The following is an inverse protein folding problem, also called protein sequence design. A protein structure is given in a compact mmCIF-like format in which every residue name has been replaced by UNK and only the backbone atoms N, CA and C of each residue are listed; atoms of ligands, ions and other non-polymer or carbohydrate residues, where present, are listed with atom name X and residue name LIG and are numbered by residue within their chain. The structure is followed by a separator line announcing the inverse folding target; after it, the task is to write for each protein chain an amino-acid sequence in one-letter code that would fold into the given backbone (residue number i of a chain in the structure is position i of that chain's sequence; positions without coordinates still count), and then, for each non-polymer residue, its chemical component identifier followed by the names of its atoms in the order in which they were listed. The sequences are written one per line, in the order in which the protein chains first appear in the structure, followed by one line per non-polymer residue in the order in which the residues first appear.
data_IF_209236431026
#
_entry.id   IF_209236431026
#
_cell.length_a   1.000
_cell.length_b   1.000
_cell.length_c   1.000
_cell.angle_alpha   90.00
_cell.angle_beta   90.00
_cell.angle_gamma   90.00
#
_symmetry.space_group_name_H-M   'P 1'
#
loop_
_entity.id
_entity.type
_entity.pdbx_description
1 polymer ?
#
# COMPACT_ATOMS: atom_id res chain seq x y z
N UNK A 1 9.31 -5.64 0.96
CA UNK A 1 7.66 -5.63 0.68
C UNK A 1 6.88 -7.30 -0.13
N UNK A 2 7.64 -8.36 -0.18
CA UNK A 2 7.13 -9.61 -0.85
C UNK A 2 6.10 -9.89 0.20
N UNK A 3 6.69 -10.33 1.05
CA UNK A 3 5.55 -10.48 2.01
C UNK A 3 4.08 -9.98 2.65
N UNK A 4 4.60 -8.64 2.46
CA UNK A 4 3.14 -7.88 2.85
C UNK A 4 1.89 -8.22 1.45
N UNK A 5 2.45 -7.74 0.15
CA UNK A 5 1.95 -8.56 -0.84
C UNK A 5 1.44 -9.55 -1.14
N UNK A 6 2.07 -10.78 -0.53
CA UNK A 6 1.72 -12.14 -0.73
C UNK A 6 0.89 -12.35 0.55
N UNK A 7 0.65 -11.81 1.48
CA UNK A 7 -0.27 -11.50 2.15
C UNK A 7 -1.30 -11.51 2.02
N UNK A 8 -1.69 -10.22 1.65
CA UNK A 8 -2.70 -9.57 0.53
C UNK A 8 -3.09 -10.95 -0.53
N UNK A 9 -2.57 -11.10 -0.76
CA UNK A 9 -2.80 -11.83 -1.85
C UNK A 9 -3.94 -13.78 -0.83
N UNK A 10 -2.78 -14.39 -0.44
CA UNK A 10 -3.23 -14.86 0.46
C UNK A 10 -4.46 -14.70 1.26
N UNK A 11 -4.63 -13.52 1.97
CA UNK A 11 -6.22 -13.31 2.15
C UNK A 11 -7.02 -13.41 1.38
N UNK A 12 -6.96 -12.81 0.23
CA UNK A 12 -8.02 -12.39 -1.31
C UNK A 12 -8.40 -14.12 -1.38
N UNK A 13 -7.49 -14.86 -1.24
CA UNK A 13 -7.77 -16.55 -1.73
C UNK A 13 -8.60 -17.65 -0.66
N UNK A 14 -8.34 -16.94 0.24
CA UNK A 14 -8.57 -17.32 1.71
C UNK A 14 -10.31 -17.16 2.48
N UNK A 15 -9.85 -15.64 1.94
CA UNK A 15 -11.54 -15.21 2.30
C UNK A 15 -11.81 -14.40 1.20
N UNK A 16 -13.05 -15.12 0.48
CA UNK A 16 -13.88 -14.30 -0.50
C UNK A 16 -14.74 -12.44 0.01
N UNK A 17 -14.70 -12.59 -0.84
CA UNK A 17 -15.02 -10.49 -0.28
C UNK A 17 -14.24 -9.58 0.83
N UNK A 18 -12.91 -10.64 1.45
CA UNK A 18 -11.90 -9.66 2.05
C UNK A 18 -11.69 -7.77 1.26
N UNK A 19 -11.84 -6.81 2.10
CA UNK A 19 -10.99 -5.81 2.08
C UNK A 19 -9.97 -5.72 2.78
N UNK A 20 -8.79 -5.71 1.54
CA UNK A 20 -7.35 -5.24 1.81
C UNK A 20 -7.20 -3.60 1.55
N UNK A 21 -6.56 -3.15 2.72
CA UNK A 21 -5.99 -2.02 2.61
C UNK A 21 -4.12 -1.91 3.03
N UNK A 22 -3.75 -1.71 1.82
CA UNK A 22 -1.95 -1.87 2.45
C UNK A 22 -1.54 -0.17 2.48
N UNK A 23 -0.80 -0.16 3.58
CA UNK A 23 -0.42 1.20 4.05
C UNK A 23 1.25 1.57 4.17
N UNK A 24 1.62 1.82 3.24
CA UNK A 24 3.07 2.19 2.86
C UNK A 24 3.95 3.14 3.94
N UNK A 25 4.48 2.75 4.78
CA UNK A 25 5.40 3.99 5.73
C UNK A 25 7.02 3.66 5.50
N UNK A 26 7.58 4.43 6.27
CA UNK A 26 9.19 5.08 5.99
C UNK A 26 9.76 4.47 4.50
N UNK A 27 11.06 3.35 4.25
CA UNK A 27 11.35 2.82 3.39
C UNK A 27 10.53 2.12 1.91
N UNK A 28 9.29 1.49 3.03
CA UNK A 28 8.16 1.32 1.96
C UNK A 28 7.59 2.00 0.52
N UNK A 29 7.75 3.32 1.08
CA UNK A 29 7.16 4.19 -0.01
C UNK A 29 7.99 4.20 -1.35
N UNK A 30 9.07 3.51 -1.32
CA UNK A 30 10.11 3.44 -2.48
C UNK A 30 9.96 2.35 -3.43
N UNK A 31 8.23 1.86 -2.96
CA UNK A 31 8.12 0.71 -3.80
C UNK A 31 6.93 0.98 -4.45
N UNK A 32 6.20 2.27 -4.59
CA UNK A 32 4.88 2.53 -5.11
C UNK A 32 5.26 3.73 -6.15
N UNK A 33 6.75 4.09 -6.55
CA UNK A 33 7.53 5.13 -7.47
C UNK A 33 7.35 4.39 -8.84
N UNK A 34 7.35 5.10 -9.91
CA UNK A 34 7.29 5.06 -11.22
C UNK A 34 8.40 4.25 -11.92
N UNK A 35 9.31 3.99 -10.96
CA UNK A 35 11.03 3.62 -11.50
C UNK A 35 11.06 2.49 -10.33
N UNK A 36 10.48 2.10 -10.29
CA UNK A 36 10.29 0.22 -9.50
C UNK A 36 10.19 -0.58 -10.15
N UNK A 37 10.85 -1.62 -10.22
CA UNK A 37 10.79 -2.86 -10.96
C UNK A 37 9.57 -3.16 -11.31
N UNK A 38 9.74 -3.32 -13.14
CA UNK A 38 8.19 -3.59 -13.76
C UNK A 38 7.50 -4.68 -13.10
N UNK A 39 8.02 -6.02 -12.67
CA UNK A 39 7.50 -6.99 -12.09
C UNK A 39 6.80 -6.50 -10.65
N UNK A 40 7.03 -5.33 -9.83
CA UNK A 40 6.35 -5.09 -8.75
C UNK A 40 5.65 -4.13 -9.26
N UNK A 41 5.79 -3.17 -10.03
CA UNK A 41 4.49 -2.55 -10.60
C UNK A 41 3.40 -3.23 -10.88
N UNK A 42 3.46 -4.03 -11.46
CA UNK A 42 2.82 -5.38 -12.59
C UNK A 42 1.78 -5.91 -11.45
N UNK A 43 2.48 -6.17 -10.20
CA UNK A 43 2.22 -7.01 -8.65
C UNK A 43 1.32 -6.23 -7.91
N UNK A 44 1.78 -4.99 -8.32
CA UNK A 44 0.86 -3.63 -7.43
C UNK A 44 -0.06 -3.58 -8.21
N UNK A 45 -0.76 -3.50 -9.54
CA UNK A 45 -1.72 -3.36 -10.54
C UNK A 45 -2.51 -4.07 -10.50
N UNK A 46 -1.94 -5.53 -10.77
CA UNK A 46 -2.74 -6.58 -10.40
C UNK A 46 -3.59 -6.73 -9.02
N UNK A 47 -2.84 -6.56 -7.69
CA UNK A 47 -4.29 -6.20 -6.50
C UNK A 47 -4.91 -5.47 -6.80
N UNK A 48 -4.23 -4.38 -7.09
CA UNK A 48 -5.46 -2.65 -7.39
C UNK A 48 -6.77 -3.39 -7.79
N UNK A 49 -6.16 -4.20 -9.01
CA UNK A 49 -7.47 -4.43 -9.36
C UNK A 49 -8.24 -5.49 -9.07
N UNK A 50 -7.79 -6.40 -8.08
CA UNK A 50 -8.78 -7.14 -7.22
C UNK A 50 -8.99 -6.55 -6.03
N UNK A 51 -9.42 -4.98 -5.63
CA UNK A 51 -9.84 -3.67 -5.16
C UNK A 51 -8.81 -3.67 -4.03
N UNK A 52 -7.53 -4.03 -3.86
CA UNK A 52 -7.06 -3.56 -2.52
C UNK A 52 -6.64 -2.27 -2.85
N UNK A 53 -6.42 -1.53 -1.88
CA UNK A 53 -6.31 0.03 -1.61
C UNK A 53 -4.42 -0.04 -0.91
N UNK A 54 -3.92 1.54 -1.88
CA UNK A 54 -2.56 1.08 -1.38
C UNK A 54 -2.91 2.98 -0.98
N UNK A 55 -2.10 2.89 0.20
CA UNK A 55 -1.84 4.36 1.24
C UNK A 55 -0.46 4.64 0.86
N UNK A 56 0.22 5.96 1.06
CA UNK A 56 1.18 6.24 1.31
C UNK A 56 1.74 6.89 2.35
N UNK A 57 2.20 6.82 3.28
CA UNK A 57 2.78 8.29 4.09
C UNK A 57 3.21 9.43 3.36
N UNK A 58 2.75 10.37 3.54
CA UNK A 58 3.41 11.96 2.80
C UNK A 58 4.83 12.16 3.94
N UNK A 59 4.74 12.06 5.09
CA UNK A 59 5.91 11.88 5.70
C UNK A 59 6.69 11.35 5.40
N UNK A 60 7.02 10.48 5.01
CA UNK A 60 8.05 9.68 4.63
C UNK A 60 8.04 9.46 2.90
N UNK A 61 7.24 10.14 2.41
CA UNK A 61 7.40 10.43 1.24
C UNK A 61 8.61 12.28 1.09
N UNK A 62 8.19 12.83 2.01
CA UNK A 62 9.33 13.57 2.37
C UNK A 62 10.37 13.32 2.87
N UNK A 63 10.58 12.43 3.88
CA UNK A 63 11.87 12.13 4.28
C UNK A 63 12.66 11.48 3.10
N UNK A 64 11.92 11.04 2.06
CA UNK A 64 13.09 10.41 1.10
C UNK A 64 13.06 11.10 -0.36
N UNK A 65 12.41 12.28 -0.14
CA UNK A 65 12.79 13.38 -1.58
C UNK A 65 11.85 13.23 -2.47
N UNK A 66 10.79 12.20 -2.62
CA UNK A 66 9.70 11.74 -3.52
C UNK A 66 8.45 12.32 -3.83
N UNK A 67 8.59 13.16 -4.97
CA UNK A 67 6.89 14.23 -5.09
C UNK A 67 5.84 13.24 -5.77
N UNK A 68 5.00 13.60 -5.70
CA UNK A 68 3.61 12.85 -5.80
C UNK A 68 3.71 12.21 -7.56
N UNK A 69 4.23 13.55 -8.39
CA UNK A 69 4.31 13.08 -9.90
C UNK A 69 4.94 12.19 -10.29
N UNK A 70 6.33 11.29 -9.21
CA UNK A 70 6.82 10.02 -9.26
C UNK A 70 6.33 9.10 -8.64
N UNK A 71 4.55 9.00 -7.94
CA UNK A 71 4.50 7.43 -7.72
C UNK A 71 3.64 6.86 -8.96
N UNK A 72 3.31 5.80 -8.27
CA UNK A 72 2.05 4.92 -9.32
C UNK A 72 0.82 5.53 -8.84
N UNK A 73 0.01 5.68 -10.02
CA UNK A 73 -1.36 6.12 -9.87
C UNK A 73 -2.52 5.23 -9.04
N UNK A 74 -1.98 4.24 -8.82
CA UNK A 74 -2.68 3.53 -7.44
C UNK A 74 -2.40 3.54 -6.07
N UNK A 75 -1.45 4.66 -5.64
CA UNK A 75 -1.03 4.87 -4.48
C UNK A 75 -1.74 6.37 -4.29
N UNK A 76 -3.00 6.36 -3.26
CA UNK A 76 -3.35 7.29 -2.29
C UNK A 76 -2.35 7.87 -1.45
N UNK A 77 -1.95 9.26 -1.64
CA UNK A 77 -0.94 10.16 -0.37
C UNK A 77 -2.15 10.33 0.44
N UNK A 78 -1.72 9.89 1.70
CA UNK A 78 -1.95 10.46 2.87
C UNK A 78 -1.65 10.97 4.13
N UNK A 79 -1.67 11.88 4.88
CA UNK A 79 -1.02 12.79 5.75
C UNK A 79 -0.35 11.96 6.69
N UNK A 80 -0.55 11.32 7.16
CA UNK A 80 0.39 10.22 7.61
C UNK A 80 0.29 8.56 7.57
N UNK A 81 1.15 7.32 7.80
CA UNK A 81 0.76 6.31 7.65
C UNK A 81 -0.06 6.14 8.99
N UNK A 82 0.85 6.28 9.87
CA UNK A 82 0.26 5.95 11.14
C UNK A 82 -1.41 6.26 11.63
N UNK A 83 -1.97 7.50 10.87
CA UNK A 83 -3.07 8.54 11.01
C UNK A 83 -3.85 6.97 10.38
N UNK A 84 -3.57 6.89 8.78
CA UNK A 84 -4.35 6.00 8.21
C UNK A 84 -4.87 4.57 8.72
N UNK A 85 -3.78 3.62 9.57
CA UNK A 85 -3.87 2.42 9.87
C UNK A 85 -4.63 2.94 11.72
N UNK A 86 -4.96 3.95 11.72
CA UNK A 86 -5.79 4.34 13.13
C UNK A 86 -7.35 4.24 12.52
N UNK A 87 -7.24 5.23 11.50
CA UNK A 87 -8.83 5.22 10.43
C UNK A 87 -9.27 4.19 10.27
N UNK A 88 -8.28 3.50 9.66
CA UNK A 88 -9.03 1.86 8.81
C UNK A 88 -9.26 0.91 9.95
N UNK A 89 -8.43 1.13 11.64
CA UNK A 89 -8.97 -0.32 12.90
C UNK A 89 -10.14 0.89 12.47
N UNK A 90 -10.52 1.98 13.06
CA UNK A 90 -11.77 2.24 13.49
C UNK A 90 -12.83 2.26 12.60
N UNK A 91 -12.35 2.01 11.68
CA UNK A 91 -13.51 1.42 10.26
C UNK A 91 -13.68 0.37 10.28
N UNK A 92 -12.83 -0.77 11.12
CA UNK A 92 -13.30 -2.18 10.90
C UNK A 92 -12.15 -3.43 10.92
N UNK A 93 -11.25 -2.39 10.28
CA UNK A 93 -9.96 -3.40 9.68
C UNK A 93 -9.42 -3.75 10.87
N UNK A 94 -8.94 -5.22 10.55
CA UNK A 94 -7.73 -5.81 11.23
C UNK A 94 -6.54 -5.69 10.90
N UNK A 95 -5.62 -4.91 11.83
CA UNK A 95 -4.03 -4.30 11.38
C UNK A 95 -2.88 -5.53 11.69
N UNK A 96 -2.32 -6.04 10.73
CA UNK A 96 -0.98 -6.89 10.71
C UNK A 96 0.25 -5.97 10.13
N UNK A 97 1.13 -6.07 10.78
CA UNK A 97 2.56 -5.68 10.13
C UNK A 97 3.22 -6.96 9.96
N UNK A 98 3.36 -7.18 8.58
CA UNK A 98 4.80 -8.22 8.13
C UNK A 98 5.88 -7.83 8.41
#
# INVERSE_FOLDING_TARGET
MSIALSNAENLLEAVPGAEVAVVANGDAVLFFVKQAPASLRDRLSALAARGVKFYVCSNSLRAHGISRDELLPLAEVVPAGIVKILELQEAGYRYVKP
#
